data_IF_668461033629
#
_entry.id   IF_668461033629
#
_cell.length_a   1.000
_cell.length_b   1.000
_cell.length_c   1.000
_cell.angle_alpha   90.00
_cell.angle_beta   90.00
_cell.angle_gamma   90.00
#
_symmetry.space_group_name_H-M   'P 1'
#
loop_
_entity.id
_entity.type
_entity.pdbx_description
1 polymer ?
#
# COMPACT_ATOMS: atom_id res chain seq x y z
N UNK A 1 6.88 2.72 -34.24
CA UNK A 1 7.72 3.34 -35.12
C UNK A 1 8.21 2.26 -35.91
N UNK A 2 8.28 2.42 -37.20
CA UNK A 2 9.05 1.93 -37.69
C UNK A 2 10.49 2.13 -37.60
N UNK A 3 11.90 1.41 -37.69
CA UNK A 3 13.03 1.98 -37.55
C UNK A 3 13.31 2.23 -39.12
N UNK A 4 12.91 2.43 -39.86
CA UNK A 4 12.99 2.99 -41.68
C UNK A 4 12.26 4.92 -41.17
N UNK A 5 11.29 4.83 -40.27
CA UNK A 5 11.06 6.05 -40.35
C UNK A 5 12.07 6.82 -39.06
N UNK A 6 12.88 6.19 -38.30
CA UNK A 6 13.66 6.74 -37.61
C UNK A 6 14.91 7.13 -38.41
N UNK A 7 15.20 6.42 -38.98
CA UNK A 7 16.47 6.78 -40.09
C UNK A 7 15.93 8.02 -41.08
N UNK A 8 14.78 7.79 -41.30
CA UNK A 8 14.34 9.02 -42.14
C UNK A 8 14.39 10.20 -41.97
N UNK A 9 13.93 10.64 -40.76
CA UNK A 9 13.58 11.83 -39.89
C UNK A 9 15.22 12.50 -40.04
N UNK A 10 16.50 11.55 -39.36
CA UNK A 10 18.02 12.25 -39.19
C UNK A 10 18.10 12.21 -40.87
N UNK A 11 16.93 12.36 -42.23
CA UNK A 11 17.41 12.89 -43.49
C UNK A 11 16.80 13.91 -43.89
N UNK A 12 15.86 14.60 -42.99
CA UNK A 12 14.97 15.90 -43.17
C UNK A 12 13.13 14.91 -43.58
N UNK A 13 13.35 14.06 -42.80
CA UNK A 13 12.25 13.30 -42.87
C UNK A 13 10.84 14.09 -41.72
N UNK A 14 9.45 13.18 -41.53
CA UNK A 14 8.18 14.36 -41.13
C UNK A 14 8.48 14.15 -39.19
N UNK A 15 7.93 15.67 -39.03
CA UNK A 15 8.13 15.86 -37.48
C UNK A 15 7.16 14.50 -37.08
N UNK A 16 8.06 14.68 -36.10
CA UNK A 16 6.58 13.47 -34.51
C UNK A 16 5.44 14.23 -34.45
N UNK A 17 4.35 13.54 -34.16
CA UNK A 17 3.31 14.28 -33.71
C UNK A 17 2.28 13.74 -32.41
N UNK A 18 1.88 14.58 -31.35
CA UNK A 18 1.45 13.85 -30.39
C UNK A 18 0.31 13.34 -30.10
N UNK A 19 -0.30 12.84 -31.51
CA UNK A 19 -1.75 12.36 -31.66
C UNK A 19 -2.06 11.79 -33.18
N UNK A 20 -1.90 10.87 -33.63
CA UNK A 20 -1.49 9.32 -32.64
C UNK A 20 0.12 9.43 -32.01
N UNK A 21 0.48 9.53 -30.71
CA UNK A 21 2.00 9.33 -30.42
C UNK A 21 2.67 8.05 -30.75
N UNK A 22 3.59 8.08 -31.60
CA UNK A 22 4.65 7.18 -32.37
C UNK A 22 6.12 7.53 -31.06
N UNK A 23 6.37 6.63 -30.10
CA UNK A 23 7.24 6.66 -29.34
C UNK A 23 8.51 5.70 -30.06
N UNK A 24 9.82 6.52 -30.64
CA UNK A 24 10.67 5.19 -30.57
C UNK A 24 11.13 4.12 -29.35
N UNK A 25 11.04 3.16 -29.65
CA UNK A 25 11.07 2.26 -28.27
C UNK A 25 12.40 1.41 -28.52
N UNK A 26 13.60 1.52 -29.39
CA UNK A 26 14.94 1.24 -29.24
C UNK A 26 15.62 1.89 -28.49
N UNK A 27 15.37 3.34 -28.53
CA UNK A 27 15.71 4.37 -28.39
C UNK A 27 15.37 5.67 -27.83
N UNK A 28 15.05 5.47 -26.35
CA UNK A 28 14.70 6.50 -25.04
C UNK A 28 15.40 7.71 -25.45
N UNK A 29 16.15 8.39 -25.77
CA UNK A 29 17.23 9.48 -26.00
C UNK A 29 17.19 9.80 -27.12
N UNK A 30 16.12 8.92 -28.62
CA UNK A 30 16.78 9.31 -30.00
C UNK A 30 15.70 11.29 -29.72
N UNK A 31 16.56 11.95 -31.00
CA UNK A 31 16.20 13.23 -31.51
C UNK A 31 14.28 13.00 -31.89
N UNK A 32 13.88 12.06 -31.99
CA UNK A 32 12.64 12.03 -32.08
C UNK A 32 11.78 11.60 -31.52
N UNK A 33 12.20 11.24 -29.71
CA UNK A 33 11.33 11.32 -28.82
C UNK A 33 11.10 12.45 -27.67
N UNK A 34 12.51 12.96 -28.40
CA UNK A 34 12.45 14.63 -27.82
C UNK A 34 11.81 15.64 -28.82
N UNK A 35 11.71 15.52 -29.86
CA UNK A 35 10.68 16.40 -30.80
C UNK A 35 8.99 16.53 -30.25
N UNK A 36 9.16 14.55 -29.93
CA UNK A 36 7.51 14.32 -29.39
C UNK A 36 7.42 14.76 -28.35
N UNK A 37 8.15 14.73 -27.22
CA UNK A 37 8.03 15.76 -26.04
C UNK A 37 7.80 17.04 -26.08
N UNK A 38 8.26 17.63 -26.92
CA UNK A 38 7.82 18.73 -27.17
C UNK A 38 6.33 19.14 -28.15
N UNK A 39 6.73 18.63 -29.44
CA UNK A 39 4.71 18.07 -30.00
C UNK A 39 3.70 17.68 -28.61
N UNK A 40 4.34 17.03 -27.73
CA UNK A 40 2.66 16.34 -26.49
C UNK A 40 3.07 18.13 -25.84
N UNK A 41 3.81 18.57 -25.42
CA UNK A 41 3.85 20.01 -24.69
C UNK A 41 3.23 21.06 -25.60
N UNK A 42 3.24 21.14 -26.62
CA UNK A 42 2.40 22.41 -27.34
C UNK A 42 1.04 21.80 -27.36
N UNK A 43 0.71 19.99 -27.47
CA UNK A 43 -0.93 19.86 -27.56
C UNK A 43 -0.97 19.60 -26.09
N UNK A 44 -0.77 19.57 -24.80
CA UNK A 44 -0.53 19.80 -23.82
C UNK A 44 -1.25 21.05 -22.91
N UNK A 45 -0.34 22.45 -24.04
CA UNK A 45 -1.09 23.59 -23.56
C UNK A 45 -2.41 24.21 -24.13
N UNK A 46 -2.42 23.36 -25.80
CA UNK A 46 -4.04 23.29 -25.98
C UNK A 46 -4.75 22.70 -25.88
N UNK A 47 -5.03 21.67 -24.77
CA UNK A 47 -6.47 21.48 -24.61
C UNK A 47 -6.62 21.44 -23.04
N UNK A 48 -5.28 22.57 -22.46
CA UNK A 48 -5.73 22.46 -20.74
C UNK A 48 -6.42 24.14 -21.24
N UNK A 49 -7.70 24.16 -21.05
CA UNK A 49 -8.97 25.34 -20.62
C UNK A 49 -8.18 26.54 -19.62
N UNK A 50 -6.64 26.11 -19.01
CA UNK A 50 -6.38 27.40 -18.14
C UNK A 50 -4.91 26.66 -17.49
N UNK A 51 -3.68 27.08 -18.34
CA UNK A 51 -2.48 26.08 -18.21
C UNK A 51 -2.30 27.23 -16.89
N UNK A 52 -2.56 28.31 -16.65
CA UNK A 52 -2.27 29.12 -15.46
C UNK A 52 -2.80 28.24 -14.13
N UNK A 53 -3.53 27.74 -14.16
CA UNK A 53 -4.02 26.84 -13.37
C UNK A 53 -2.77 26.00 -12.29
N UNK A 54 -2.20 25.54 -12.86
CA UNK A 54 -0.71 24.47 -12.89
C UNK A 54 0.45 24.65 -13.03
N UNK A 55 1.08 25.63 -11.74
CA UNK A 55 2.48 26.04 -11.98
C UNK A 55 3.40 24.98 -11.45
N UNK A 56 3.74 24.66 -13.44
CA UNK A 56 4.67 23.49 -13.85
C UNK A 56 5.44 24.25 -15.06
N UNK A 57 6.74 24.12 -14.57
CA UNK A 57 7.37 24.53 -15.95
C UNK A 57 7.31 24.04 -16.71
N UNK A 58 7.84 24.27 -18.26
CA UNK A 58 8.12 23.42 -19.21
C UNK A 58 8.66 22.14 -18.56
N UNK A 59 9.59 22.29 -18.62
CA UNK A 59 10.99 21.22 -18.25
C UNK A 59 9.96 20.37 -17.17
N UNK A 60 9.17 20.49 -16.01
CA UNK A 60 8.30 19.29 -15.61
C UNK A 60 7.49 18.51 -16.21
N UNK A 61 6.83 19.31 -17.29
CA UNK A 61 5.88 18.95 -18.25
C UNK A 61 7.00 17.77 -19.08
N UNK A 62 7.98 17.96 -19.27
CA UNK A 62 9.07 17.37 -20.29
C UNK A 62 9.45 16.06 -19.41
N UNK A 63 10.11 16.36 -18.24
CA UNK A 63 10.63 15.43 -17.52
C UNK A 63 9.55 14.47 -16.96
N UNK A 64 7.97 14.69 -17.07
CA UNK A 64 6.97 14.20 -16.66
C UNK A 64 6.91 12.73 -17.59
N UNK A 65 7.08 13.56 -18.79
CA UNK A 65 6.81 12.73 -20.24
C UNK A 65 7.73 11.54 -20.33
N UNK A 66 8.41 11.92 -19.91
CA UNK A 66 10.41 10.97 -20.05
C UNK A 66 10.14 10.08 -19.21
N UNK A 67 9.82 10.55 -17.83
CA UNK A 67 9.19 9.14 -17.12
C UNK A 67 8.02 8.19 -17.51
N UNK A 68 7.31 9.12 -18.16
CA UNK A 68 6.65 8.29 -18.48
C UNK A 68 6.61 7.54 -19.54
N UNK A 69 7.29 7.53 -20.34
CA UNK A 69 8.06 6.78 -21.74
C UNK A 69 8.79 5.75 -20.99
N UNK A 70 10.12 6.57 -20.43
CA UNK A 70 10.92 4.76 -19.65
C UNK A 70 10.04 4.15 -18.89
N UNK A 71 8.96 4.48 -17.97
CA UNK A 71 7.89 3.75 -17.50
C UNK A 71 7.48 2.91 -18.84
N UNK A 72 6.88 3.09 -19.97
CA UNK A 72 5.99 2.32 -20.63
C UNK A 72 6.81 1.80 -21.62
N UNK A 73 8.28 1.70 -21.35
CA UNK A 73 9.10 1.37 -22.52
C UNK A 73 9.51 -0.36 -21.52
N UNK A 74 9.59 0.00 -20.35
CA UNK A 74 9.57 -1.30 -18.99
C UNK A 74 8.76 -2.08 -19.31
N UNK A 75 7.21 -1.53 -19.74
CA UNK A 75 6.36 -1.85 -19.83
C UNK A 75 6.49 -3.29 -21.19
N UNK A 76 6.27 -2.25 -21.88
CA UNK A 76 6.65 -2.95 -23.70
C UNK A 76 7.66 -4.18 -23.86
N UNK A 77 9.13 -4.03 -22.72
CA UNK A 77 9.76 -5.14 -22.88
C UNK A 77 9.55 -6.14 -21.62
N UNK A 78 8.49 -6.26 -20.93
CA UNK A 78 8.12 -7.35 -20.02
C UNK A 78 6.95 -7.92 -20.99
N UNK A 79 6.12 -7.18 -21.71
CA UNK A 79 5.34 -7.65 -22.97
C UNK A 79 5.83 -8.69 -23.69
N UNK A 80 7.05 -8.65 -24.34
CA UNK A 80 7.96 -8.55 -25.57
C UNK A 80 8.02 -9.79 -25.19
N UNK A 81 7.31 -10.76 -26.47
CA UNK A 81 7.87 -12.17 -26.34
C UNK A 81 9.58 -12.67 -26.41
N UNK A 82 9.72 -13.37 -25.31
CA UNK A 82 11.02 -14.13 -25.42
C UNK A 82 11.40 -14.94 -26.64
N UNK A 83 12.43 -15.08 -27.26
CA UNK A 83 13.02 -15.86 -28.44
C UNK A 83 12.63 -17.23 -29.03
N UNK A 84 11.52 -17.63 -28.15
CA UNK A 84 11.00 -19.24 -28.08
C UNK A 84 9.27 -19.72 -27.87
N UNK A 85 8.58 -17.91 -27.68
CA UNK A 85 7.53 -17.84 -27.65
C UNK A 85 6.36 -17.10 -28.43
N UNK A 86 5.45 -17.52 -28.69
CA UNK A 86 4.36 -17.23 -29.58
C UNK A 86 4.16 -15.56 -29.23
N UNK A 87 3.66 -14.87 -29.87
CA UNK A 87 2.71 -12.93 -28.98
C UNK A 87 1.85 -13.55 -28.16
N UNK A 88 1.26 -14.59 -28.29
CA UNK A 88 -0.27 -14.97 -27.72
C UNK A 88 -0.09 -15.21 -26.31
N UNK A 89 1.47 -16.16 -26.16
CA UNK A 89 1.87 -16.93 -25.33
C UNK A 89 2.54 -15.77 -24.06
N UNK A 90 2.76 -14.86 -25.10
CA UNK A 90 3.82 -13.99 -24.52
C UNK A 90 3.31 -12.54 -23.58
N UNK A 91 1.70 -12.83 -24.12
CA UNK A 91 0.85 -11.61 -23.94
C UNK A 91 -0.02 -12.09 -22.37
N UNK A 92 0.23 -13.59 -22.66
CA UNK A 92 -0.75 -14.48 -21.58
C UNK A 92 0.46 -14.27 -19.99
N UNK A 93 1.39 -15.18 -20.39
CA UNK A 93 2.33 -14.59 -19.52
C UNK A 93 2.59 -13.25 -18.56
N UNK A 94 2.23 -12.35 -19.70
CA UNK A 94 2.47 -10.97 -19.20
C UNK A 94 0.94 -10.41 -18.43
N UNK A 95 0.12 -10.98 -18.89
CA UNK A 95 -1.38 -10.67 -18.31
C UNK A 95 -1.31 -11.57 -16.68
N UNK A 96 -1.22 -12.96 -16.76
CA UNK A 96 -0.57 -13.55 -15.23
C UNK A 96 -0.13 -12.55 -14.00
N UNK A 97 1.58 -12.17 -15.10
CA UNK A 97 2.27 -10.96 -14.02
C UNK A 97 1.76 -10.07 -13.44
N UNK A 98 0.80 -9.73 -13.98
CA UNK A 98 0.04 -8.26 -13.74
C UNK A 98 -0.84 -8.79 -12.56
N UNK A 99 -2.32 -9.75 -13.08
CA UNK A 99 -2.87 -10.31 -11.85
C UNK A 99 -2.03 -10.76 -10.90
N UNK A 100 -0.81 -11.50 -10.66
CA UNK A 100 0.03 -11.73 -9.62
C UNK A 100 0.59 -10.34 -9.32
N UNK A 101 1.33 -9.31 -9.60
CA UNK A 101 1.85 -8.53 -8.95
C UNK A 101 0.26 -7.30 -8.35
N UNK A 102 -0.42 -7.50 -9.19
CA UNK A 102 -1.85 -6.51 -8.18
C UNK A 102 -1.93 -7.41 -7.41
N UNK A 103 -2.21 -8.97 -6.88
CA UNK A 103 -2.24 -9.91 -6.11
C UNK A 103 -1.56 -9.65 -4.60
N UNK A 104 -0.34 -9.36 -5.18
CA UNK A 104 0.88 -9.12 -3.77
C UNK A 104 0.64 -7.82 -3.69
N UNK A 105 0.52 -6.87 -4.26
CA UNK A 105 0.98 -5.40 -3.92
C UNK A 105 -0.94 -4.91 -3.08
N UNK A 106 -1.36 -5.99 -3.13
CA UNK A 106 -3.02 -5.49 -2.51
C UNK A 106 -2.95 -5.92 -1.19
N UNK A 107 -2.51 -6.68 -1.00
CA UNK A 107 -1.99 -7.10 0.50
C UNK A 107 -0.55 -6.20 1.40
N UNK A 108 -0.38 -5.60 0.34
CA UNK A 108 0.86 -5.22 0.92
C UNK A 108 0.62 -3.94 1.66
N UNK A 109 0.14 -2.98 0.21
CA UNK A 109 -1.04 -1.89 0.79
C UNK A 109 -1.81 -1.72 1.73
N UNK A 110 -2.81 -3.01 1.50
CA UNK A 110 -3.80 -3.06 3.17
C UNK A 110 -3.19 -3.10 4.23
N UNK A 111 -1.97 -3.55 4.64
CA UNK A 111 -1.19 -3.83 5.39
C UNK A 111 -0.66 -2.52 5.78
N UNK A 112 -0.12 -1.77 5.02
CA UNK A 112 0.10 -0.44 5.56
C UNK A 112 -1.46 0.22 6.13
N UNK A 113 -2.22 0.18 5.27
CA UNK A 113 -3.50 0.91 5.77
C UNK A 113 -3.80 0.44 7.16
N UNK A 114 -3.88 -0.91 7.49
CA UNK A 114 -4.50 -1.19 8.86
C UNK A 114 -3.70 -0.57 10.04
N UNK A 115 -2.27 -0.58 9.94
CA UNK A 115 -1.52 0.01 11.24
C UNK A 115 -1.34 1.41 11.06
N UNK A 116 -1.77 1.98 10.06
CA UNK A 116 -2.20 3.37 9.58
C UNK A 116 -3.50 4.24 10.26
N UNK A 117 -4.62 3.58 10.00
CA UNK A 117 -5.77 3.37 10.61
C UNK A 117 -6.00 3.58 11.77
N UNK A 118 -5.16 2.07 12.50
CA UNK A 118 -5.55 2.58 14.19
C UNK A 118 -4.37 3.49 14.77
N UNK A 119 -3.05 4.17 14.26
CA UNK A 119 -3.07 5.16 14.47
C UNK A 119 -3.46 6.59 14.48
N UNK A 120 -3.74 6.43 13.06
CA UNK A 120 -5.17 7.61 13.04
C UNK A 120 -5.89 8.15 14.12
N UNK A 121 -6.63 6.62 14.05
CA UNK A 121 -7.67 6.59 15.52
C UNK A 121 -7.48 6.90 16.86
N UNK A 122 -6.10 6.26 17.27
CA UNK A 122 -5.52 6.57 18.41
C UNK A 122 -5.01 7.80 19.01
N UNK A 123 -4.40 8.48 17.61
CA UNK A 123 -4.40 10.21 17.06
C UNK A 123 -5.08 11.04 17.41
N UNK A 124 -6.98 10.78 16.92
CA UNK A 124 -7.56 11.59 16.64
C UNK A 124 -8.02 11.95 18.25
N UNK A 125 -8.41 10.21 18.97
CA UNK A 125 -8.44 10.34 20.08
C UNK A 125 -7.67 10.79 21.49
N UNK A 126 -6.57 10.96 21.09
CA UNK A 126 -5.15 11.43 21.61
C UNK A 126 -5.37 12.96 22.51
N UNK A 127 -6.17 13.50 20.72
CA UNK A 127 -5.85 15.09 21.47
C UNK A 127 -7.54 15.50 21.81
N UNK A 128 -7.56 15.94 23.23
CA UNK A 128 -9.12 16.53 23.83
C UNK A 128 -9.15 17.63 23.59
N UNK A 129 -8.44 18.42 22.66
CA UNK A 129 -8.65 19.99 22.44
C UNK A 129 -7.62 20.71 23.48
N UNK A 130 -7.30 21.88 23.07
CA UNK A 130 -6.74 23.00 24.03
C UNK A 130 -5.62 22.54 24.40
N UNK A 131 -4.84 21.94 23.73
CA UNK A 131 -3.41 21.16 23.92
C UNK A 131 -3.07 20.34 25.34
N UNK A 132 -4.80 19.45 25.51
CA UNK A 132 -4.89 18.55 27.19
C UNK A 132 -4.71 17.09 26.05
N UNK A 133 -3.84 16.01 26.54
CA UNK A 133 -3.52 14.97 25.87
C UNK A 133 -3.92 14.08 26.80
N UNK A 134 -5.29 13.15 26.20
CA UNK A 134 -5.56 11.59 26.71
C UNK A 134 -4.24 10.39 27.15
N UNK A 135 -4.17 10.53 27.90
CA UNK A 135 -2.59 9.39 28.35
C UNK A 135 -3.29 7.96 27.87
N UNK A 136 -4.65 7.54 28.65
CA UNK A 136 -4.56 6.73 27.66
C UNK A 136 -4.77 5.84 26.46
N UNK A 137 -5.39 7.25 25.18
CA UNK A 137 -4.94 6.81 24.11
C UNK A 137 -3.46 6.91 23.67
N UNK A 138 -2.81 7.95 24.29
CA UNK A 138 -0.83 7.75 23.98
C UNK A 138 -0.49 6.45 24.38
N UNK A 139 -0.79 5.60 25.67
CA UNK A 139 -0.42 4.72 25.99
C UNK A 139 -1.14 3.89 24.48
N UNK A 140 -1.82 3.62 24.20
CA UNK A 140 -2.72 2.88 22.97
C UNK A 140 -1.68 3.18 21.77
N UNK A 141 -1.59 4.50 21.66
CA UNK A 141 -0.80 4.59 20.27
C UNK A 141 0.51 3.94 20.50
N UNK A 142 1.49 4.57 21.67
CA UNK A 142 2.60 3.30 21.65
C UNK A 142 2.81 2.04 21.54
N UNK A 143 1.84 1.30 22.34
CA UNK A 143 1.27 0.34 22.14
C UNK A 143 1.46 -0.61 20.46
N UNK A 144 0.64 0.27 20.15
CA UNK A 144 0.31 -0.34 18.21
C UNK A 144 1.81 0.66 18.12
N UNK A 145 2.26 1.11 18.10
CA UNK A 145 3.83 0.98 17.31
C UNK A 145 4.26 0.16 17.60
N UNK A 146 4.86 -0.84 19.04
CA UNK A 146 5.35 -1.67 19.44
C UNK A 146 5.07 -2.70 18.80
N UNK A 147 3.77 -3.06 18.69
CA UNK A 147 3.34 -3.92 17.89
C UNK A 147 3.70 -4.47 16.89
N UNK A 148 3.98 -2.99 16.20
CA UNK A 148 4.28 -2.74 14.71
C UNK A 148 3.18 -3.54 13.17
N UNK A 149 3.60 -3.55 12.35
CA UNK A 149 2.97 -4.53 11.00
C UNK A 149 2.61 -5.70 11.62
N UNK A 150 4.08 -6.21 12.07
CA UNK A 150 3.33 -7.87 12.32
C UNK A 150 2.75 -8.20 13.59
N UNK A 151 2.30 -7.42 14.59
CA UNK A 151 1.68 -7.32 15.59
C UNK A 151 -0.13 -7.18 15.25
N UNK A 152 -0.06 -6.03 14.64
CA UNK A 152 -1.35 -5.88 14.10
C UNK A 152 -1.97 -6.72 12.96
N UNK A 153 -2.79 -7.66 13.51
CA UNK A 153 -3.33 -9.06 12.63
C UNK A 153 -4.37 -8.39 11.36
N UNK A 154 -3.40 -8.95 10.47
CA UNK A 154 -4.02 -8.74 8.86
C UNK A 154 -4.79 -9.77 7.93
N UNK A 155 -4.33 -10.86 8.32
CA UNK A 155 -4.67 -12.49 7.50
C UNK A 155 -6.34 -12.01 7.47
N UNK A 156 -6.67 -11.95 7.02
CA UNK A 156 -8.38 -12.15 6.64
C UNK A 156 -8.59 -14.13 5.81
N UNK A 157 -9.31 -13.97 6.09
CA UNK A 157 -10.06 -15.48 5.25
C UNK A 157 -10.92 -14.53 4.25
N UNK A 158 -10.51 -15.00 3.09
CA UNK A 158 -11.16 -14.41 1.89
C UNK A 158 -12.50 -14.74 2.01
N UNK A 159 -13.66 -14.15 2.41
CA UNK A 159 -15.16 -14.74 2.60
C UNK A 159 -16.12 -13.79 1.47
N UNK A 160 -16.31 -13.57 0.52
CA UNK A 160 -16.93 -13.08 -0.46
C UNK A 160 -18.19 -11.99 0.07
N UNK A 161 -18.45 -10.95 0.33
CA UNK A 161 -19.50 -10.20 0.88
C UNK A 161 -19.77 -10.25 2.32
N UNK A 162 -19.07 -10.67 3.37
CA UNK A 162 -19.38 -10.90 4.48
C UNK A 162 -17.77 -10.04 5.68
N UNK A 163 -18.22 -10.31 6.92
CA UNK A 163 -17.19 -9.54 7.61
C UNK A 163 -15.97 -10.40 7.57
N UNK A 164 -14.74 -10.01 7.66
CA UNK A 164 -13.14 -10.59 7.11
C UNK A 164 -13.28 -11.46 8.59
N UNK A 165 -13.09 -12.35 9.01
CA UNK A 165 -12.65 -13.03 10.36
C UNK A 165 -11.13 -13.01 10.16
N UNK A 166 -10.47 -12.68 10.90
CA UNK A 166 -9.10 -12.26 11.53
C UNK A 166 -8.56 -13.35 12.18
N UNK A 167 -7.56 -13.92 11.50
CA UNK A 167 -6.81 -15.06 12.14
C UNK A 167 -6.57 -15.06 13.46
N UNK A 168 -6.02 -16.01 14.43
CA UNK A 168 -6.08 -15.83 15.68
C UNK A 168 -4.50 -16.23 16.07
N UNK A 169 -4.14 -14.80 16.79
CA UNK A 169 -2.64 -14.77 17.08
C UNK A 169 -2.48 -16.11 18.66
N UNK A 170 -2.16 -17.09 18.45
CA UNK A 170 -1.89 -18.14 19.68
C UNK A 170 -1.27 -16.82 21.01
N UNK A 171 -0.23 -16.51 20.15
CA UNK A 171 0.78 -15.78 21.43
C UNK A 171 0.02 -14.57 21.87
N UNK A 172 -1.21 -13.84 21.17
CA UNK A 172 -1.78 -12.62 21.82
C UNK A 172 -2.70 -13.08 23.45
N UNK A 173 -2.16 -12.13 24.00
CA UNK A 173 -2.72 -12.04 25.42
C UNK A 173 -4.32 -11.54 25.09
N UNK A 174 -5.44 -11.82 25.72
CA UNK A 174 -6.64 -11.99 25.91
C UNK A 174 -7.33 -10.23 25.96
N UNK A 175 -6.62 -9.32 26.59
CA UNK A 175 -6.78 -8.16 26.93
C UNK A 175 -5.91 -7.49 25.70
N UNK A 176 -5.11 -7.79 25.23
CA UNK A 176 -4.63 -7.23 23.73
C UNK A 176 -5.33 -7.23 22.88
N UNK A 177 -5.90 -8.31 22.61
CA UNK A 177 -7.01 -8.95 21.21
C UNK A 177 -8.48 -8.66 21.81
N UNK A 178 -8.69 -7.86 22.85
CA UNK A 178 -10.19 -6.86 23.34
C UNK A 178 -9.69 -5.64 22.81
N UNK A 179 -8.45 -4.90 23.20
CA UNK A 179 -8.15 -3.47 22.60
C UNK A 179 -7.90 -3.48 21.62
N UNK A 180 -7.35 -4.48 20.76
CA UNK A 180 -7.48 -4.27 19.25
C UNK A 180 -8.94 -4.44 18.35
N UNK A 181 -9.54 -4.70 19.41
CA UNK A 181 -11.05 -4.84 18.49
C UNK A 181 -11.82 -3.50 19.10
N UNK A 182 -11.79 -3.40 20.32
CA UNK A 182 -12.61 -2.04 20.60
C UNK A 182 -12.25 -1.04 19.99
N UNK A 183 -10.64 -1.10 19.59
CA UNK A 183 -10.35 0.34 18.36
C UNK A 183 -10.59 -0.41 17.23
N UNK A 184 -10.58 -1.45 16.96
CA UNK A 184 -11.47 -1.77 15.26
C UNK A 184 -12.80 -1.02 15.21
N UNK A 185 -13.45 -0.68 16.18
CA UNK A 185 -14.86 -0.46 16.46
C UNK A 185 -15.04 1.37 16.63
N UNK A 186 -14.36 1.56 16.58
CA UNK A 186 -14.22 3.36 16.62
C UNK A 186 -13.62 3.75 15.28
N UNK A 187 -13.71 2.98 14.43
CA UNK A 187 -13.11 3.65 13.18
C UNK A 187 -14.36 4.37 12.71
N UNK A 188 -14.20 5.54 12.62
CA UNK A 188 -15.32 6.74 11.59
C UNK A 188 -15.38 6.50 10.06
N UNK A 189 -15.90 6.01 9.52
CA UNK A 189 -16.31 6.05 8.35
C UNK A 189 -16.40 6.63 7.36
N UNK A 190 -17.14 8.26 8.30
CA UNK A 190 -17.02 9.31 7.79
C UNK A 190 -15.74 9.75 7.53
N UNK A 191 -15.40 11.09 6.81
CA UNK A 191 -14.57 12.30 6.64
C UNK A 191 -15.12 13.19 7.59
N UNK A 192 -14.36 14.23 7.91
CA UNK A 192 -13.95 15.31 8.42
C UNK A 192 -15.49 16.19 7.94
N UNK A 193 -15.77 15.89 7.42
CA UNK A 193 -17.47 16.82 6.85
C UNK A 193 -18.46 16.11 6.89
N UNK A 194 -18.55 14.77 7.31
CA UNK A 194 -19.67 13.49 7.61
C UNK A 194 -20.16 12.94 6.70
N UNK A 195 -19.44 13.07 5.46
CA UNK A 195 -19.56 12.33 4.37
C UNK A 195 -18.51 10.87 4.22
N UNK A 196 -19.09 9.97 3.16
CA UNK A 196 -18.60 8.28 3.33
C UNK A 196 -16.98 8.46 2.52
N UNK A 197 -16.21 8.52 3.50
CA UNK A 197 -15.22 8.21 2.78
C UNK A 197 -14.97 7.73 1.48
N UNK A 198 -13.84 8.46 0.53
CA UNK A 198 -14.23 7.35 -1.00
C UNK A 198 -13.03 6.40 -0.83
N UNK A 199 -13.41 5.37 -1.48
CA UNK A 199 -12.65 4.14 -2.03
C UNK A 199 -13.18 2.87 -1.41
N UNK A 200 -12.67 1.71 -1.33
CA UNK A 200 -13.16 0.48 -1.08
C UNK A 200 -13.11 0.44 0.28
N UNK A 201 -14.49 0.05 1.21
CA UNK A 201 -14.60 0.46 2.09
C UNK A 201 -13.88 -1.12 2.82
N UNK A 202 -13.03 -1.01 4.45
CA UNK A 202 -12.54 -1.60 5.20
C UNK A 202 -13.99 -2.67 5.27
N UNK A 203 -13.41 -3.86 5.06
CA UNK A 203 -14.55 -4.79 5.93
C UNK A 203 -14.21 -5.17 7.31
N UNK A 204 -15.55 -4.65 7.78
CA UNK A 204 -15.78 -4.96 9.04
C UNK A 204 -14.86 -6.78 9.77
N UNK A 205 -13.88 -6.10 10.83
CA UNK A 205 -13.23 -7.39 11.26
C UNK A 205 -13.72 -8.14 12.44
N UNK A 206 -13.98 -9.49 12.06
CA UNK A 206 -14.48 -10.02 13.26
C UNK A 206 -13.09 -11.07 14.27
N UNK A 207 -12.94 -10.89 15.77
CA UNK A 207 -11.99 -11.63 16.12
C UNK A 207 -12.86 -12.61 16.60
N UNK A 208 -12.85 -14.27 16.21
CA UNK A 208 -13.56 -15.05 17.05
C UNK A 208 -12.93 -15.80 17.71
N UNK A 209 -13.26 -16.74 18.67
CA UNK A 209 -11.91 -17.06 19.31
C UNK A 209 -11.85 -18.54 18.87
N UNK A 210 -12.81 -18.73 17.73
CA UNK A 210 -12.78 -20.23 16.77
C UNK A 210 -11.88 -20.16 15.79
N UNK A 211 -11.44 -18.85 15.40
CA UNK A 211 -10.64 -18.38 14.31
C UNK A 211 -9.57 -19.33 13.93
N UNK A 212 -8.96 -19.35 12.96
CA UNK A 212 -8.11 -20.22 12.34
C UNK A 212 -6.73 -19.55 13.17
N UNK A 213 -5.45 -20.45 13.65
CA UNK A 213 -4.37 -19.85 14.38
C UNK A 213 -3.30 -19.24 13.35
N UNK A 214 -3.15 -17.72 12.97
CA UNK A 214 -2.36 -17.47 12.17
C UNK A 214 -0.86 -18.83 12.14
N UNK A 215 -0.47 -18.55 11.63
CA UNK A 215 1.04 -19.11 11.13
C UNK A 215 2.73 -18.03 11.59
N UNK A 216 2.16 -17.16 11.86
CA UNK A 216 3.04 -15.92 11.58
C UNK A 216 3.73 -16.08 13.48
N UNK A 217 4.86 -15.72 13.31
CA UNK A 217 5.75 -15.97 14.33
C UNK A 217 5.35 -15.05 15.34
N UNK A 218 5.38 -15.24 17.06
CA UNK A 218 5.81 -14.27 18.10
C UNK A 218 6.49 -13.21 17.58
N UNK A 219 6.46 -11.50 18.09
CA UNK A 219 7.47 -10.54 18.04
C UNK A 219 8.10 -10.85 19.52
N UNK A 220 9.63 -10.60 18.70
CA UNK A 220 10.67 -10.16 19.67
C UNK A 220 10.81 -9.30 20.77
N UNK A 221 11.27 -8.86 21.89
CA UNK A 221 11.19 -7.72 22.18
C UNK A 221 9.96 -7.00 22.81
N UNK A 222 8.99 -7.92 22.75
CA UNK A 222 7.21 -7.44 23.87
C UNK A 222 7.48 -7.05 25.12
N UNK A 223 6.87 -6.26 25.51
CA UNK A 223 6.18 -6.65 26.84
C UNK A 223 5.67 -7.94 27.52
N UNK A 224 6.30 -8.60 28.18
CA UNK A 224 6.12 -9.89 29.10
C UNK A 224 4.05 -10.23 28.59
N UNK A 225 3.12 -9.10 29.53
CA UNK A 225 1.47 -8.99 29.13
C UNK A 225 1.12 -8.94 27.69
N UNK A 226 2.09 -8.92 26.78
CA UNK A 226 1.19 -8.70 25.64
C UNK A 226 1.03 -10.35 24.94
N UNK A 227 2.29 -11.38 25.43
CA UNK A 227 1.71 -12.53 25.52
C UNK A 227 0.52 -13.33 26.14
N UNK A 228 -0.11 -14.38 25.76
CA UNK A 228 -1.12 -15.02 26.32
C UNK A 228 0.01 -15.53 27.44
N UNK A 229 -0.14 -15.62 28.64
CA UNK A 229 0.49 -16.67 29.68
C UNK A 229 0.23 -18.06 29.01
N UNK A 230 -0.76 -18.65 29.28
CA UNK A 230 -1.03 -20.07 29.35
C UNK A 230 0.34 -20.49 27.59
N UNK A 231 0.03 -19.67 27.00
CA UNK A 231 0.82 -19.98 26.00
C UNK A 231 2.15 -19.98 25.96
N UNK A 232 2.99 -18.80 26.98
CA UNK A 232 3.77 -18.53 27.37
C UNK A 232 4.70 -19.51 28.03
N UNK A 233 3.67 -19.97 28.95
CA UNK A 233 4.08 -21.14 29.77
C UNK A 233 4.50 -22.36 28.88
N UNK A 234 4.06 -22.41 27.96
CA UNK A 234 4.33 -23.69 27.33
C UNK A 234 5.33 -23.74 26.58
N UNK A 235 5.88 -22.97 26.18
CA UNK A 235 7.67 -22.65 25.82
C UNK A 235 8.32 -23.14 26.46
N UNK A 236 9.61 -23.99 25.79
CA UNK A 236 10.38 -24.20 26.44
C UNK A 236 11.98 -23.21 26.97
N UNK A 237 12.63 -22.88 27.46
CA UNK A 237 13.25 -21.76 28.09
C UNK A 237 14.39 -21.20 27.15
N UNK A 238 14.75 -21.75 26.44
CA UNK A 238 15.14 -21.67 24.64
C UNK A 238 14.61 -20.77 24.16
N UNK A 239 12.84 -20.91 23.83
CA UNK A 239 11.99 -20.30 23.21
C UNK A 239 12.02 -19.01 24.01
N UNK A 240 11.77 -18.78 25.49
CA UNK A 240 11.26 -17.48 25.86
C UNK A 240 12.45 -16.67 25.87
N UNK A 241 14.10 -17.32 26.19
CA UNK A 241 15.13 -16.64 26.04
C UNK A 241 15.03 -15.91 24.42
N UNK A 242 14.69 -16.30 23.34
CA UNK A 242 14.45 -15.85 22.06
C UNK A 242 13.65 -15.04 21.94
N UNK A 243 12.28 -15.05 22.81
CA UNK A 243 11.24 -13.58 22.67
C UNK A 243 11.91 -12.67 23.51
N UNK A 244 13.18 -12.68 24.33
CA UNK A 244 13.69 -11.34 24.75
C UNK A 244 12.65 -10.42 25.44
N UNK A 245 11.68 -11.08 26.16
CA UNK A 245 10.73 -10.03 26.66
C UNK A 245 10.92 -8.73 27.66
N UNK A 246 10.29 -7.64 27.60
CA UNK A 246 10.63 -6.66 28.38
C UNK A 246 9.89 -6.66 29.58
N UNK A 247 10.21 -5.92 29.93
CA UNK A 247 9.01 -5.91 31.65
C UNK A 247 7.58 -5.69 31.30
N UNK A 248 7.40 -5.88 32.26
CA UNK A 248 5.42 -6.03 32.65
C UNK A 248 5.34 -4.14 31.97
N UNK A 249 4.44 -4.14 31.10
CA UNK A 249 3.71 -2.62 30.66
C UNK A 249 1.86 -2.87 30.69
N UNK A 250 1.88 -2.41 31.29
CA UNK A 250 -0.16 -2.34 31.69
C UNK A 250 -0.54 -2.48 30.58
N UNK A 251 -1.55 -3.11 29.79
CA UNK A 251 -2.29 -2.61 28.52
C UNK A 251 -3.00 -1.43 29.02
N UNK A 252 -3.72 -0.58 28.35
CA UNK A 252 -4.45 0.53 28.11
C UNK A 252 -5.23 0.46 28.75
N UNK A 253 -6.56 0.57 29.28
CA UNK A 253 -7.84 0.40 29.60
C UNK A 253 -8.82 1.47 28.66
N UNK A 254 -9.52 1.20 28.05
CA UNK A 254 -10.46 1.89 27.32
C UNK A 254 -11.08 1.78 27.95
N UNK A 255 -11.54 2.22 28.99
CA UNK A 255 -13.43 2.32 29.95
C UNK A 255 -14.46 2.02 28.71
N UNK A 256 -15.09 0.88 28.73
CA UNK A 256 -16.62 1.54 28.31
C UNK A 256 -17.29 2.34 29.66
N UNK A 257 -17.75 3.54 29.11
CA UNK A 257 -18.78 4.23 29.98
C UNK A 257 -20.11 3.79 29.30
#
# INVERSE_FOLDING_TARGET
>A
MSPEEVEEYKSEGPTPLANPMRPDWDSLTSHWNLDLAEAFYVQFCKDTENPAKYEFSKNDILVTFENKLKYLCGYVNKAAPLRNKTSAQALECFNASLKHCHNISRPTQRHLMLRDVLLEIAGNNMDLGGGSIDTRWKSVYTMLNLLGREGISSDKSDREGGPCMVKRRTWHSSELTQLLDIIDKLYDWKNAYGNARPGNRPHERMRHRRATASKRAPIRGLPIDFYNCEWYQLLMDVEKRLLCPQDERQLPVLADN
#
